data_IF_410312645040
#
_entry.id   IF_410312645040
#
_cell.length_a   1.000
_cell.length_b   1.000
_cell.length_c   1.000
_cell.angle_alpha   90.00
_cell.angle_beta   90.00
_cell.angle_gamma   90.00
#
_symmetry.space_group_name_H-M   'P 1'
#
loop_
_entity.id
_entity.type
_entity.pdbx_description
1 polymer ?
#
# COMPACT_ATOMS: atom_id res chain seq x y z
N UNK A 1 13.30 14.26 2.53
CA UNK A 1 12.77 14.08 3.08
C UNK A 1 11.38 13.47 2.79
N UNK A 2 10.94 12.39 4.08
CA UNK A 2 9.96 11.69 3.29
C UNK A 2 8.77 12.11 3.84
N UNK A 3 8.06 12.00 2.59
CA UNK A 3 6.42 11.64 2.71
C UNK A 3 5.83 11.13 3.99
N UNK A 4 4.84 11.59 4.47
CA UNK A 4 4.02 11.29 6.10
C UNK A 4 2.68 11.09 5.46
N UNK A 5 2.34 9.60 5.32
CA UNK A 5 0.72 9.53 4.81
C UNK A 5 -0.23 10.35 5.79
N UNK A 6 -1.45 10.17 5.48
CA UNK A 6 -2.71 10.78 6.18
C UNK A 6 -3.58 10.73 5.36
N UNK A 7 -5.21 10.84 5.99
CA UNK A 7 -6.29 10.60 5.39
C UNK A 7 -6.25 11.74 4.29
N UNK A 8 -5.88 12.85 4.68
CA UNK A 8 -5.64 14.28 3.83
C UNK A 8 -4.98 13.87 2.73
N UNK A 9 -3.71 13.34 2.48
CA UNK A 9 -3.31 13.35 1.60
C UNK A 9 -3.14 12.56 0.47
N UNK A 10 -3.60 11.31 1.26
CA UNK A 10 -3.39 9.45 0.19
C UNK A 10 -3.92 10.16 -1.08
N UNK A 11 -4.93 10.39 -1.16
CA UNK A 11 -5.80 10.76 -2.50
C UNK A 11 -4.94 11.24 -3.39
N UNK A 12 -4.20 12.08 -3.30
CA UNK A 12 -3.09 12.97 -4.16
C UNK A 12 -1.78 12.01 -4.19
N UNK A 13 -1.60 11.20 -3.16
CA UNK A 13 -0.58 10.06 -3.28
C UNK A 13 -0.97 9.12 -3.90
N UNK A 14 -1.89 8.69 -4.29
CA UNK A 14 -2.62 7.79 -4.98
C UNK A 14 -2.64 8.47 -6.58
N UNK A 15 -3.03 9.51 -6.78
CA UNK A 15 -3.11 10.14 -8.59
C UNK A 15 -1.93 10.23 -8.76
N UNK A 16 -1.09 10.54 -8.29
CA UNK A 16 0.53 10.86 -8.49
C UNK A 16 0.97 9.49 -8.98
N UNK A 17 0.97 8.50 -8.42
CA UNK A 17 0.79 7.34 -8.21
C UNK A 17 0.10 6.10 -9.47
N UNK A 18 -0.22 6.93 -10.17
CA UNK A 18 -1.38 6.84 -11.49
C UNK A 18 -2.09 5.33 -10.58
N UNK A 19 -2.64 5.34 -9.37
CA UNK A 19 -4.01 4.04 -8.59
C UNK A 19 -5.31 4.57 -9.01
N UNK A 20 -5.29 5.85 -8.85
CA UNK A 20 -6.66 6.16 -8.99
C UNK A 20 -6.25 7.80 -9.59
N UNK A 21 -7.83 7.74 -10.89
CA UNK A 21 -7.86 9.00 -11.32
C UNK A 21 -8.05 9.91 -10.62
N UNK A 22 -8.11 11.68 -11.45
CA UNK A 22 -7.78 12.63 -11.01
C UNK A 22 -10.00 13.23 -10.67
N UNK A 23 -10.22 12.37 -11.57
CA UNK A 23 -11.74 12.76 -12.00
C UNK A 23 -12.74 12.04 -10.60
N UNK A 24 -12.11 10.91 -9.53
CA UNK A 24 -12.13 10.25 -8.09
C UNK A 24 -12.42 11.56 -7.46
N UNK A 25 -13.65 12.31 -7.06
CA UNK A 25 -14.05 13.26 -6.30
C UNK A 25 -14.76 11.77 -4.81
N UNK A 26 -14.37 12.10 -3.60
CA UNK A 26 -14.62 11.54 -2.70
C UNK A 26 -14.53 9.96 -2.04
N UNK A 27 -12.80 9.53 -1.90
CA UNK A 27 -12.46 8.32 -1.65
C UNK A 27 -13.19 8.03 -0.06
N UNK A 28 -14.01 6.81 0.17
CA UNK A 28 -14.32 6.33 1.50
C UNK A 28 -12.85 6.18 1.87
N UNK A 29 -12.37 6.59 3.22
CA UNK A 29 -11.21 6.52 4.35
C UNK A 29 -11.54 5.90 5.30
N UNK A 30 -10.91 4.83 5.72
CA UNK A 30 -11.26 4.29 7.28
C UNK A 30 -9.77 4.11 7.62
N UNK A 31 -9.04 4.45 8.79
CA UNK A 31 -7.81 4.19 9.42
C UNK A 31 -7.98 2.45 9.91
N UNK A 32 -7.06 2.06 9.68
CA UNK A 32 -6.95 0.28 10.61
C UNK A 32 -5.77 1.02 11.55
N UNK A 33 -5.93 0.46 12.67
CA UNK A 33 -5.32 0.74 13.95
C UNK A 33 -4.87 -0.54 13.87
N UNK A 34 -3.03 -0.86 13.69
CA UNK A 34 -2.58 -1.50 13.58
C UNK A 34 -1.03 -1.01 13.98
N UNK A 35 0.04 -1.70 13.90
CA UNK A 35 1.90 -1.39 14.31
C UNK A 35 2.15 -0.17 12.99
N UNK A 36 1.58 -0.31 11.76
CA UNK A 36 1.60 0.70 10.90
C UNK A 36 0.80 1.70 10.53
N UNK A 37 1.34 2.72 9.76
CA UNK A 37 0.04 3.48 8.98
C UNK A 37 -0.84 2.67 8.02
N UNK A 38 -2.16 2.23 8.54
CA UNK A 38 -2.60 1.68 7.41
C UNK A 38 -3.86 1.86 7.03
N UNK A 39 -4.09 2.42 5.50
CA UNK A 39 -5.46 3.92 5.99
C UNK A 39 -6.18 2.40 4.33
N UNK A 40 -7.42 2.32 4.63
CA UNK A 40 -8.55 0.99 3.84
C UNK A 40 -8.94 2.33 3.16
N UNK A 41 -8.81 2.01 1.51
CA UNK A 41 -9.42 2.88 0.45
C UNK A 41 -10.34 2.62 -0.31
N UNK A 42 -11.61 2.79 -0.07
CA UNK A 42 -12.66 2.29 -1.16
C UNK A 42 -13.25 3.57 -2.42
N UNK A 43 -12.49 2.67 -3.65
CA UNK A 43 -12.31 3.54 -4.89
C UNK A 43 -14.08 3.33 -5.50
N UNK A 44 -14.30 4.30 -5.96
CA UNK A 44 -15.84 4.23 -7.00
C UNK A 44 -15.87 3.08 -7.46
N UNK A 45 -16.99 2.50 -7.36
CA UNK A 45 -16.80 0.82 -7.71
C UNK A 45 -16.70 -0.18 -6.75
N UNK A 46 -16.51 0.24 -5.26
CA UNK A 46 -16.60 -0.84 -4.33
C UNK A 46 -15.52 -1.44 -4.44
N UNK A 47 -14.17 -1.24 -4.97
CA UNK A 47 -12.99 -1.61 -5.23
C UNK A 47 -12.12 -0.91 -3.95
N UNK A 48 -11.80 -1.76 -3.81
CA UNK A 48 -10.89 -1.12 -2.11
C UNK A 48 -9.12 -1.55 -2.17
N UNK A 49 -8.95 -0.11 -1.47
CA UNK A 49 -7.55 -0.77 -1.82
C UNK A 49 -6.60 -0.73 -0.48
N UNK A 50 -5.61 -1.68 0.24
CA UNK A 50 -4.94 -0.77 1.41
C UNK A 50 -3.88 -0.38 1.39
N UNK A 51 -3.51 1.03 1.97
CA UNK A 51 -2.41 2.04 1.70
C UNK A 51 -1.62 2.08 2.76
N UNK A 52 0.03 1.49 3.21
CA UNK A 52 0.53 1.16 4.20
C UNK A 52 1.83 2.27 4.33
N UNK A 53 2.20 2.76 5.24
CA UNK A 53 3.23 3.35 5.84
C UNK A 53 4.15 2.80 6.70
N UNK A 54 5.40 2.66 6.59
CA UNK A 54 5.84 2.17 8.02
C UNK A 54 6.17 3.04 8.89
N UNK A 55 5.79 3.09 10.46
CA UNK A 55 6.18 3.69 11.29
C UNK A 55 7.57 4.03 11.98
N UNK A 56 7.84 5.48 11.38
CA UNK A 56 9.58 6.04 11.85
C UNK A 56 9.40 5.72 13.44
N UNK A 57 10.80 5.04 13.10
CA UNK A 57 11.23 4.35 14.46
C UNK A 57 12.25 6.16 15.33
N UNK A 58 12.64 7.06 14.36
CA UNK A 58 13.17 7.85 14.80
C UNK A 58 12.86 9.10 14.78
N UNK A 59 13.62 10.97 14.87
CA UNK A 59 13.09 11.96 13.87
C UNK A 59 13.97 12.10 12.69
N UNK A 60 14.99 11.25 12.29
CA UNK A 60 15.64 10.97 11.21
C UNK A 60 14.48 9.85 10.26
N UNK A 61 13.33 9.58 10.29
CA UNK A 61 12.12 9.03 9.60
C UNK A 61 13.06 7.55 9.12
N UNK A 62 13.66 6.65 10.21
CA UNK A 62 14.08 5.76 9.63
C UNK A 62 13.15 4.94 9.95
N UNK A 63 12.74 3.52 9.51
CA UNK A 63 11.70 2.61 9.27
C UNK A 63 12.97 1.07 8.96
N UNK A 64 12.03 0.01 9.67
CA UNK A 64 12.67 -1.22 9.83
C UNK A 64 12.63 -1.58 8.27
N UNK A 65 12.50 -1.60 7.67
CA UNK A 65 12.00 -2.02 6.24
C UNK A 65 11.33 -3.84 5.98
N UNK A 66 10.06 -3.36 6.47
CA UNK A 66 9.71 -4.91 6.66
C UNK A 66 8.77 -4.93 5.64
N UNK A 67 8.48 -4.15 4.52
CA UNK A 67 7.61 -3.77 3.47
C UNK A 67 8.42 -4.46 2.30
N UNK A 68 9.62 -4.30 2.30
CA UNK A 68 10.31 -5.06 1.21
C UNK A 68 10.76 -6.61 1.02
N UNK A 69 10.34 -7.29 2.44
CA UNK A 69 9.91 -8.55 2.11
C UNK A 69 8.59 -8.63 1.55
N UNK A 70 7.33 -7.81 1.79
CA UNK A 70 6.62 -8.40 1.61
C UNK A 70 6.12 -8.04 0.07
N UNK A 71 6.87 -7.23 -0.78
CA UNK A 71 7.28 -6.58 -1.99
C UNK A 71 7.65 -7.41 -2.47
N UNK A 72 8.55 -8.69 -2.35
CA UNK A 72 8.87 -9.41 -2.69
C UNK A 72 8.44 -10.58 -3.25
N UNK A 73 7.01 -10.87 -2.17
CA UNK A 73 6.00 -12.21 -2.55
C UNK A 73 6.13 -12.25 -3.92
N UNK A 74 5.45 -11.30 -5.12
CA UNK A 74 5.16 -12.03 -6.24
C UNK A 74 6.23 -12.67 -7.29
N UNK A 75 7.56 -11.78 -6.96
CA UNK A 75 9.15 -12.30 -7.59
C UNK A 75 9.04 -13.88 -6.79
N UNK A 76 8.82 -14.20 -5.45
CA UNK A 76 9.33 -15.29 -5.31
C UNK A 76 7.70 -16.28 -5.50
N UNK A 77 6.72 -16.25 -6.27
CA UNK A 77 5.92 -16.61 -6.54
C UNK A 77 5.91 -17.34 -7.69
N UNK A 78 6.71 -16.17 -8.79
CA UNK A 78 7.40 -16.87 -10.13
C UNK A 78 8.11 -17.41 -10.12
N UNK A 79 9.21 -17.86 -8.83
CA UNK A 79 10.29 -18.92 -8.93
C UNK A 79 9.59 -20.35 -9.06
N UNK A 80 8.29 -20.54 -8.02
CA UNK A 80 7.62 -21.48 -7.61
C UNK A 80 6.59 -21.89 -8.45
N UNK A 81 6.29 -21.69 -9.40
CA UNK A 81 5.08 -22.25 -10.33
C UNK A 81 4.24 -23.17 -9.36
N UNK A 82 4.40 -24.31 -9.05
CA UNK A 82 3.69 -25.05 -8.04
C UNK A 82 2.71 -24.34 -7.36
N UNK A 83 3.18 -23.42 -6.59
CA UNK A 83 2.35 -22.78 -5.84
C UNK A 83 1.20 -21.61 -6.58
N UNK A 84 1.18 -21.44 -7.56
CA UNK A 84 0.62 -20.44 -8.42
C UNK A 84 -1.02 -20.30 -7.83
N UNK A 85 -1.32 -21.56 -7.80
CA UNK A 85 -2.86 -21.34 -7.23
C UNK A 85 -2.82 -20.92 -5.81
N UNK A 86 -2.01 -20.08 -4.90
CA UNK A 86 -1.77 -19.33 -4.02
C UNK A 86 -2.21 -18.11 -4.40
N UNK A 87 -2.02 -16.95 -5.78
CA UNK A 87 -1.98 -16.23 -6.03
C UNK A 87 -3.38 -15.22 -5.90
N UNK A 88 -4.57 -16.51 -5.82
CA UNK A 88 -5.64 -16.17 -6.05
C UNK A 88 -5.76 -15.77 -4.21
N UNK A 89 -5.01 -15.91 -3.19
CA UNK A 89 -6.07 -15.74 -1.73
C UNK A 89 -4.62 -14.77 -1.08
N UNK A 90 -3.62 -13.73 -2.36
CA UNK A 90 -2.75 -12.94 -2.08
C UNK A 90 -3.34 -11.82 -2.37
N UNK A 91 -3.02 -10.69 -1.57
CA UNK A 91 -3.11 -9.60 -2.01
C UNK A 91 -2.75 -8.96 -3.43
N UNK A 92 -2.96 -8.12 -4.24
CA UNK A 92 -2.27 -7.73 -5.11
C UNK A 92 -1.09 -6.86 -5.15
N UNK A 93 -0.29 -6.76 -5.15
CA UNK A 93 0.80 -5.62 -4.85
C UNK A 93 0.87 -4.68 -6.08
N UNK A 94 0.44 -3.23 -5.94
CA UNK A 94 0.34 -2.33 -6.91
C UNK A 94 1.21 -0.99 -7.05
N UNK A 95 2.03 -1.46 -5.49
CA UNK A 95 2.97 -0.53 -5.51
C UNK A 95 3.70 -0.37 -4.48
N UNK A 96 5.34 -0.41 -4.57
CA UNK A 96 5.53 -0.61 -3.40
C UNK A 96 7.32 1.02 -3.60
N UNK A 97 7.19 2.22 -2.68
CA UNK A 97 7.92 3.05 -3.07
C UNK A 97 8.81 3.35 -1.62
N UNK A 98 9.53 2.62 -1.37
CA UNK A 98 10.76 2.03 -0.89
C UNK A 98 11.62 3.49 0.02
N UNK A 99 11.21 4.44 -0.84
CA UNK A 99 11.82 5.97 -0.66
C UNK A 99 11.06 6.25 0.73
N UNK A 100 9.69 6.06 0.33
CA UNK A 100 8.55 6.27 1.20
C UNK A 100 8.14 5.86 2.01
N UNK A 101 8.71 4.32 2.20
CA UNK A 101 8.05 3.17 3.24
C UNK A 101 6.86 3.23 3.08
N UNK A 102 6.13 2.99 1.63
CA UNK A 102 5.05 2.74 1.47
C UNK A 102 4.80 1.67 0.60
N UNK A 103 3.37 0.92 1.09
CA UNK A 103 2.98 -0.53 0.09
C UNK A 103 1.38 0.22 0.27
N UNK A 104 0.93 0.08 -1.27
CA UNK A 104 0.08 -0.18 -1.68
C UNK A 104 -0.43 -1.88 -2.53
N UNK A 105 -1.50 -1.69 -2.10
CA UNK A 105 -1.96 -3.19 -2.38
C UNK A 105 -3.50 -3.33 -2.93
N UNK A 106 -4.34 -4.44 -3.59
CA UNK A 106 -5.36 -4.78 -3.02
C UNK A 106 -6.39 -4.85 -1.70
N UNK A 107 -7.17 -4.89 -1.23
CA UNK A 107 -7.87 -4.91 0.60
C UNK A 107 -8.81 -6.83 -0.14
N UNK A 108 -8.70 -7.70 -0.11
CA UNK A 108 -9.00 -8.97 0.04
C UNK A 108 -10.16 -8.74 0.91
#
# INVERSE_FOLDING_TARGET
MKLILSSQNVNEYLIKSKLCDRSVENLELKQIQAKNFNLLVTLPGGKKLLVKQEQFINLEKETVGEFFGEWRIPSFLENFPELDHWRRFLPELLLYDAENSILVSTYL
#
